data_IF_192652398007
#
_entry.id   IF_192652398007
#
_cell.length_a   1.000
_cell.length_b   1.000
_cell.length_c   1.000
_cell.angle_alpha   90.00
_cell.angle_beta   90.00
_cell.angle_gamma   90.00
#
_symmetry.space_group_name_H-M   'P 1'
#
loop_
_entity.id
_entity.type
_entity.pdbx_description
1 polymer ?
#
# COMPACT_ATOMS: atom_id res chain seq x y z
N UNK A 1 10.64 48.29 19.16
CA UNK A 1 10.54 47.53 20.15
C UNK A 1 9.93 45.90 20.13
N UNK A 2 8.99 45.96 19.09
CA UNK A 2 8.89 44.48 19.13
C UNK A 2 9.61 43.51 18.61
N UNK A 3 10.26 43.92 17.32
CA UNK A 3 11.54 42.88 16.80
C UNK A 3 12.46 42.51 17.46
N UNK A 4 13.14 43.43 18.89
CA UNK A 4 13.89 43.02 19.64
C UNK A 4 13.42 41.65 20.53
N UNK A 5 12.30 41.84 20.61
CA UNK A 5 11.74 40.33 21.58
C UNK A 5 11.15 39.50 20.96
N UNK A 6 11.21 39.52 19.69
CA UNK A 6 11.04 38.59 18.81
C UNK A 6 13.00 37.68 18.02
N UNK A 7 13.40 38.91 18.27
CA UNK A 7 14.88 38.05 18.08
C UNK A 7 15.59 37.37 19.14
N UNK A 8 14.83 38.07 20.65
CA UNK A 8 15.45 37.06 21.57
C UNK A 8 14.55 35.79 21.96
N UNK A 9 13.63 35.74 21.87
CA UNK A 9 12.63 34.76 21.74
C UNK A 9 12.92 33.54 20.78
N UNK A 10 13.60 34.35 19.25
CA UNK A 10 14.50 33.18 18.11
C UNK A 10 15.78 32.33 19.09
N UNK A 11 16.08 33.50 19.32
CA UNK A 11 17.23 32.76 20.00
C UNK A 11 17.50 32.01 21.59
N UNK A 12 16.23 32.21 22.48
CA UNK A 12 15.92 31.49 23.02
C UNK A 12 15.22 29.82 22.80
N UNK A 13 14.59 30.19 21.62
CA UNK A 13 13.91 28.67 20.44
C UNK A 13 15.21 27.98 19.76
N UNK A 14 16.10 28.85 19.87
CA UNK A 14 17.50 27.67 19.36
C UNK A 14 18.41 27.11 20.27
N UNK A 15 18.33 27.64 21.41
CA UNK A 15 18.93 27.22 22.59
C UNK A 15 18.52 26.02 23.00
N UNK A 16 17.31 26.22 22.82
CA UNK A 16 16.16 25.01 23.49
C UNK A 16 16.31 23.81 22.54
N UNK A 17 16.38 23.93 21.53
CA UNK A 17 16.59 23.21 20.28
C UNK A 17 17.64 22.36 20.77
N UNK A 18 19.00 23.00 20.33
CA UNK A 18 19.98 22.85 20.86
C UNK A 18 20.24 21.58 22.39
N UNK A 19 19.39 22.37 23.15
CA UNK A 19 19.49 21.45 24.37
C UNK A 19 18.92 20.12 24.26
N UNK A 20 17.55 20.36 23.88
CA UNK A 20 17.02 19.10 23.62
C UNK A 20 17.26 18.29 22.68
N UNK A 21 18.26 18.34 21.71
CA UNK A 21 19.29 17.28 21.28
C UNK A 21 20.07 16.68 21.84
N UNK A 22 20.31 17.15 22.91
CA UNK A 22 21.79 17.57 23.71
C UNK A 22 21.14 16.12 24.80
N UNK A 23 19.97 16.36 25.72
CA UNK A 23 19.13 15.47 26.65
C UNK A 23 18.88 14.33 25.98
N UNK A 24 17.98 14.46 24.92
CA UNK A 24 17.81 13.55 23.77
C UNK A 24 18.36 12.71 23.54
N UNK A 25 19.89 13.06 23.42
CA UNK A 25 20.73 11.99 22.92
C UNK A 25 21.61 11.37 24.52
N UNK A 26 21.61 11.89 25.30
CA UNK A 26 22.22 11.22 26.75
C UNK A 26 20.79 10.35 27.68
N UNK A 27 19.48 10.91 27.22
CA UNK A 27 18.87 10.16 27.69
C UNK A 27 18.74 8.50 26.63
N UNK A 28 18.77 8.75 25.18
CA UNK A 28 18.93 7.48 24.20
C UNK A 28 20.72 6.59 25.02
N UNK A 29 21.20 7.23 25.77
CA UNK A 29 22.47 6.51 26.22
C UNK A 29 22.01 5.69 27.37
N UNK A 30 21.35 6.38 28.32
CA UNK A 30 21.02 5.92 29.34
C UNK A 30 19.72 4.58 28.95
N UNK A 31 19.22 4.93 28.42
CA UNK A 31 17.78 3.74 27.53
C UNK A 31 18.37 2.66 27.27
N UNK A 32 20.26 2.85 26.55
CA UNK A 32 21.02 1.64 26.27
C UNK A 32 20.60 0.23 27.23
N UNK A 33 20.29 -1.04 26.37
CA UNK A 33 20.33 -2.05 27.34
C UNK A 33 21.51 -2.58 27.13
N UNK A 34 22.57 -2.84 27.92
CA UNK A 34 24.05 -2.99 27.68
C UNK A 34 24.50 -4.38 28.35
N UNK A 35 22.94 -4.62 28.35
CA UNK A 35 22.74 -6.52 29.21
C UNK A 35 23.51 -7.20 27.62
N UNK A 36 24.39 -8.04 28.00
CA UNK A 36 25.30 -9.08 26.88
C UNK A 36 23.99 -9.54 26.36
N UNK A 37 23.15 -10.61 27.02
CA UNK A 37 22.26 -11.31 26.68
C UNK A 37 20.97 -11.14 25.61
N UNK A 38 20.92 -9.70 26.01
CA UNK A 38 19.52 -8.93 25.45
C UNK A 38 20.69 -8.46 23.80
N UNK A 39 21.97 -8.24 23.10
CA UNK A 39 22.75 -8.03 22.22
C UNK A 39 22.92 -9.19 21.93
N UNK A 40 23.39 -10.22 22.48
CA UNK A 40 22.95 -11.93 21.66
C UNK A 40 21.91 -12.05 21.49
N UNK A 41 20.89 -12.19 21.72
CA UNK A 41 19.04 -12.14 21.24
C UNK A 41 19.18 -11.60 20.11
N UNK A 42 19.25 -10.35 20.36
CA UNK A 42 19.37 -9.40 18.99
C UNK A 42 20.18 -9.92 17.87
N UNK A 43 21.17 -10.36 17.99
CA UNK A 43 21.64 -10.50 16.56
C UNK A 43 21.12 -11.99 16.29
N UNK A 44 20.73 -12.62 17.25
CA UNK A 44 19.90 -14.02 16.80
C UNK A 44 18.10 -13.57 16.40
N UNK A 45 17.72 -13.22 16.71
CA UNK A 45 16.70 -12.48 16.03
C UNK A 45 17.18 -12.04 14.74
N UNK A 46 18.02 -11.42 14.31
CA UNK A 46 18.57 -10.49 13.07
C UNK A 46 18.78 -11.88 11.96
N UNK A 47 19.67 -13.03 12.92
CA UNK A 47 20.11 -13.98 11.90
C UNK A 47 18.92 -14.69 11.83
N UNK A 48 18.08 -14.70 12.56
CA UNK A 48 16.97 -15.97 11.84
C UNK A 48 15.45 -14.96 11.28
N UNK A 49 15.82 -14.23 10.96
CA UNK A 49 15.13 -13.30 10.03
C UNK A 49 15.40 -13.24 8.89
N UNK A 50 17.18 -13.39 8.92
CA UNK A 50 17.68 -13.57 7.49
C UNK A 50 17.52 -14.53 7.24
N UNK A 51 17.61 -15.51 7.80
CA UNK A 51 17.16 -16.89 7.62
C UNK A 51 16.34 -17.44 6.99
N UNK A 52 15.23 -16.72 7.72
CA UNK A 52 13.59 -16.84 7.10
C UNK A 52 13.29 -15.72 5.72
N UNK A 53 14.36 -14.81 5.19
CA UNK A 53 14.09 -14.19 4.16
C UNK A 53 14.64 -15.47 3.16
N UNK A 54 16.03 -15.82 3.56
CA UNK A 54 16.90 -16.68 2.22
C UNK A 54 15.20 -17.58 1.91
N UNK A 55 14.91 -18.75 3.13
CA UNK A 55 14.02 -19.45 2.61
C UNK A 55 13.27 -19.08 1.79
N UNK A 56 12.58 -17.97 2.11
CA UNK A 56 11.12 -17.50 1.17
C UNK A 56 11.73 -17.14 -0.32
N UNK A 57 13.17 -16.67 -0.59
CA UNK A 57 13.74 -16.33 -1.69
C UNK A 57 13.30 -17.66 -2.37
N UNK A 58 14.33 -18.64 -1.33
CA UNK A 58 14.91 -20.24 -2.18
C UNK A 58 13.38 -20.71 -2.41
N UNK A 59 12.01 -20.56 -1.77
CA UNK A 59 10.82 -21.19 -2.13
C UNK A 59 10.56 -20.44 -3.49
N UNK A 60 10.45 -19.40 -3.30
CA UNK A 60 10.28 -18.33 -5.06
C UNK A 60 10.64 -18.76 -5.83
N UNK A 61 12.13 -18.85 -6.11
CA UNK A 61 12.75 -19.62 -7.11
C UNK A 61 12.49 -21.04 -7.39
N UNK A 62 11.89 -21.76 -7.10
CA UNK A 62 11.63 -23.14 -7.10
C UNK A 62 9.87 -22.79 -7.74
N UNK A 63 9.32 -21.81 -7.16
CA UNK A 63 8.23 -22.08 -7.54
C UNK A 63 8.50 -21.30 -9.13
N UNK A 64 9.09 -20.87 -9.41
CA UNK A 64 9.17 -19.85 -10.51
C UNK A 64 9.87 -21.21 -11.43
N UNK A 65 10.78 -22.36 -11.18
CA UNK A 65 11.06 -23.12 -11.68
C UNK A 65 9.68 -24.16 -12.10
N UNK A 66 8.64 -24.04 -11.42
CA UNK A 66 7.86 -25.12 -11.27
C UNK A 66 7.07 -24.59 -12.96
N UNK A 67 6.69 -25.39 -13.89
CA UNK A 67 5.84 -24.86 -15.39
C UNK A 67 4.15 -24.96 -15.48
N UNK A 68 3.94 -26.08 -13.81
CA UNK A 68 2.61 -25.68 -13.64
C UNK A 68 2.21 -23.98 -13.45
N UNK A 69 2.68 -23.49 -12.19
CA UNK A 69 3.02 -22.60 -11.73
C UNK A 69 3.12 -21.32 -12.40
N UNK A 70 3.77 -21.58 -14.14
CA UNK A 70 4.64 -20.20 -14.23
C UNK A 70 3.15 -20.41 -15.93
N UNK A 71 2.50 -21.67 -15.85
CA UNK A 71 1.38 -21.67 -16.78
C UNK A 71 0.11 -20.33 -16.12
N UNK A 72 -0.42 -21.22 -14.95
CA UNK A 72 -0.92 -20.64 -14.01
C UNK A 72 -0.80 -19.15 -13.85
N UNK A 73 0.14 -18.61 -13.53
CA UNK A 73 0.84 -17.16 -13.80
C UNK A 73 0.28 -16.17 -15.27
N UNK A 74 1.10 -17.25 -16.20
CA UNK A 74 0.70 -16.85 -17.49
C UNK A 74 -1.10 -16.83 -17.87
N UNK A 75 -1.35 -17.29 -17.66
CA UNK A 75 -3.52 -17.20 -17.43
C UNK A 75 -3.81 -16.09 -16.87
N UNK A 76 -3.13 -15.87 -15.60
CA UNK A 76 -3.68 -14.73 -14.90
C UNK A 76 -3.52 -13.44 -15.74
N UNK A 77 -2.19 -13.48 -16.45
CA UNK A 77 -1.99 -11.82 -16.88
C UNK A 77 -2.57 -11.84 -18.36
N UNK A 78 -3.20 -13.16 -18.88
CA UNK A 78 -4.09 -12.76 -20.14
C UNK A 78 -5.65 -12.41 -19.59
N UNK A 79 -5.50 -13.57 -18.32
CA UNK A 79 -6.81 -12.56 -18.03
C UNK A 79 -7.49 -11.63 -17.66
N UNK A 80 -5.75 -10.69 -16.76
CA UNK A 80 -5.66 -9.72 -16.13
C UNK A 80 -6.11 -8.35 -17.25
N UNK A 81 -5.36 -8.52 -18.35
CA UNK A 81 -5.12 -7.60 -19.84
C UNK A 81 -6.60 -7.67 -20.49
N UNK A 82 -6.98 -8.64 -21.00
CA UNK A 82 -8.71 -9.48 -21.18
C UNK A 82 -9.33 -8.37 -20.14
N UNK A 83 -9.39 -8.48 -19.09
CA UNK A 83 -10.33 -8.01 -18.24
C UNK A 83 -10.23 -6.18 -18.61
N UNK A 84 -8.91 -5.75 -18.28
CA UNK A 84 -8.62 -4.19 -18.50
C UNK A 84 -9.32 -3.75 -19.95
N UNK A 85 -9.26 -4.93 -20.94
CA UNK A 85 -9.23 -4.31 -22.16
C UNK A 85 -10.58 -4.18 -22.56
N UNK A 86 -11.89 -5.31 -21.53
CA UNK A 86 -13.28 -5.39 -21.69
C UNK A 86 -13.49 -3.92 -20.86
N UNK A 87 -13.14 -3.32 -19.93
CA UNK A 87 -13.23 -2.38 -18.87
C UNK A 87 -13.05 -1.41 -19.56
N UNK A 88 -11.66 -1.13 -20.45
CA UNK A 88 -11.85 -0.07 -20.84
C UNK A 88 -13.20 0.30 -22.36
N UNK A 89 -13.87 -1.07 -22.94
CA UNK A 89 -14.60 -0.95 -23.63
C UNK A 89 -16.18 -0.79 -23.25
N UNK A 90 -16.04 -1.24 -22.10
CA UNK A 90 -17.23 -0.82 -21.16
C UNK A 90 -17.20 0.60 -20.84
N UNK A 91 -16.28 1.53 -20.57
CA UNK A 91 -16.20 2.93 -20.13
C UNK A 91 -16.39 3.50 -21.53
N UNK A 92 -15.63 3.23 -22.95
CA UNK A 92 -16.04 3.70 -23.87
C UNK A 92 -17.78 3.64 -24.15
N UNK A 93 -18.26 2.33 -24.14
CA UNK A 93 -20.29 2.45 -24.24
C UNK A 93 -20.52 3.60 -23.26
N UNK A 94 -19.87 3.25 -21.64
CA UNK A 94 -21.22 4.54 -20.85
C UNK A 94 -20.42 5.89 -21.38
N UNK A 95 -19.71 6.70 -21.65
CA UNK A 95 -19.41 7.54 -21.91
C UNK A 95 -20.17 7.84 -23.62
N UNK A 96 -20.67 7.08 -24.19
CA UNK A 96 -21.72 7.17 -25.27
C UNK A 96 -22.93 7.46 -25.18
N UNK A 97 -23.52 6.54 -23.31
CA UNK A 97 -24.86 6.44 -23.03
C UNK A 97 -25.06 8.05 -23.14
N UNK A 98 -26.58 8.73 -23.14
CA UNK A 98 -26.99 9.93 -22.90
C UNK A 98 -26.72 10.06 -20.86
N UNK A 99 -26.67 11.49 -20.49
CA UNK A 99 -26.59 11.70 -19.06
C UNK A 99 -27.61 11.06 -18.39
N UNK A 100 -28.25 10.21 -18.40
CA UNK A 100 -29.63 9.56 -17.86
C UNK A 100 -29.22 7.86 -17.13
N UNK A 101 -29.81 7.96 -15.65
CA UNK A 101 -29.81 6.85 -15.50
C UNK A 101 -30.19 5.55 -16.14
N UNK A 102 -29.04 4.54 -16.36
CA UNK A 102 -29.68 3.46 -16.37
C UNK A 102 -29.57 1.90 -16.15
N UNK A 103 -30.42 1.32 -16.15
CA UNK A 103 -30.29 0.44 -15.19
C UNK A 103 -30.42 -0.90 -16.41
N UNK A 104 -29.67 -1.76 -16.42
CA UNK A 104 -29.89 -3.43 -16.99
C UNK A 104 -29.76 -4.45 -16.28
N UNK A 105 -30.18 -5.24 -16.76
CA UNK A 105 -30.71 -6.83 -15.48
C UNK A 105 -29.72 -7.99 -16.66
N UNK A 106 -28.44 -8.13 -16.05
CA UNK A 106 -27.40 -9.27 -16.52
C UNK A 106 -27.59 -10.37 -15.62
N UNK A 107 -28.10 -11.71 -16.43
CA UNK A 107 -27.70 -13.44 -16.17
C UNK A 107 -26.28 -13.26 -16.65
N UNK A 108 -26.34 -13.76 -15.23
CA UNK A 108 -24.81 -14.88 -14.91
C UNK A 108 -25.13 -16.22 -14.24
N UNK A 109 -24.20 -17.11 -14.29
CA UNK A 109 -24.11 -18.08 -13.86
C UNK A 109 -24.71 -18.60 -12.29
N UNK A 110 -24.22 -17.59 -11.93
CA UNK A 110 -24.34 -16.84 -10.27
C UNK A 110 -25.62 -16.09 -10.13
N UNK A 111 -26.49 -16.03 -11.08
CA UNK A 111 -28.00 -15.35 -10.45
C UNK A 111 -27.69 -14.01 -11.64
N UNK A 112 -28.89 -13.64 -10.70
CA UNK A 112 -29.40 -12.09 -12.09
C UNK A 112 -28.18 -11.12 -10.76
N UNK A 113 -27.70 -10.38 -12.38
CA UNK A 113 -26.67 -8.81 -11.44
C UNK A 113 -27.64 -7.75 -12.04
N UNK A 114 -27.69 -6.87 -11.13
CA UNK A 114 -28.38 -5.26 -11.85
C UNK A 114 -27.32 -4.69 -11.67
N UNK A 115 -26.95 -3.98 -13.38
CA UNK A 115 -26.31 -3.02 -13.24
C UNK A 115 -26.96 -1.67 -13.37
N UNK A 116 -26.41 -0.86 -12.84
CA UNK A 116 -27.32 0.75 -12.59
C UNK A 116 -25.67 1.46 -12.89
N UNK A 117 -25.82 2.56 -13.96
CA UNK A 117 -24.92 3.64 -14.76
C UNK A 117 -25.34 4.53 -14.44
N UNK A 118 -24.61 5.51 -13.61
CA UNK A 118 -24.87 6.88 -13.55
C UNK A 118 -23.92 7.52 -14.04
N UNK A 119 -24.49 8.51 -14.64
CA UNK A 119 -23.16 9.41 -15.53
C UNK A 119 -22.41 10.75 -14.68
N UNK A 120 -22.66 10.50 -13.26
CA UNK A 120 -21.69 11.02 -12.51
C UNK A 120 -21.04 10.29 -11.92
N UNK A 121 -19.62 9.52 -12.67
CA UNK A 121 -18.21 8.36 -12.76
C UNK A 121 -18.22 8.36 -11.32
N UNK A 122 -19.03 7.54 -11.09
CA UNK A 122 -19.13 6.00 -9.72
C UNK A 122 -19.51 5.18 -10.16
N UNK A 123 -18.54 4.08 -10.94
CA UNK A 123 -18.78 2.80 -11.01
C UNK A 123 -18.82 1.98 -9.91
N UNK A 124 -20.38 1.16 -9.60
CA UNK A 124 -20.24 0.33 -7.90
C UNK A 124 -20.52 -0.64 -8.47
N UNK A 125 -19.66 -1.57 -8.05
CA UNK A 125 -19.57 -3.42 -8.02
C UNK A 125 -20.20 -3.64 -6.91
N UNK A 126 -21.76 -4.12 -7.13
CA UNK A 126 -21.95 -4.91 -5.33
C UNK A 126 -21.82 -4.18 -4.64
N UNK A 127 -22.02 -2.81 -4.83
CA UNK A 127 -22.19 -1.53 -3.72
C UNK A 127 -20.94 -1.40 -3.32
N UNK A 128 -19.89 -2.00 -3.26
CA UNK A 128 -18.31 -1.08 -3.59
C UNK A 128 -17.99 0.15 -4.53
N UNK A 129 -17.53 0.65 -3.96
CA UNK A 129 -16.77 2.07 -4.93
C UNK A 129 -15.33 1.71 -5.45
N UNK A 130 -15.79 1.35 -7.04
CA UNK A 130 -14.03 1.04 -7.50
C UNK A 130 -13.35 2.59 -7.63
N UNK A 131 -12.33 3.33 -6.87
CA UNK A 131 -11.78 4.47 -7.55
C UNK A 131 -10.52 4.33 -8.44
N UNK A 132 -10.60 4.68 -9.52
CA UNK A 132 -9.87 5.14 -10.88
C UNK A 132 -7.98 4.32 -9.86
N UNK A 133 -7.34 3.87 -9.92
CA UNK A 133 -5.72 4.21 -9.72
C UNK A 133 -5.58 5.04 -11.75
#
# INVERSE_FOLDING_TARGET
MVDGKILLVLKDLAKHRETLKLVKKEMKKMEKVENEDFEKLRKTVKDLRMQLKDMEDEHRSTLLEDDDYNSLREEQLELEESLAHSLEKLYEYVATLPAKFVQLDLETEMGTMKVQINPEMKVYVNGREEKKR
#
